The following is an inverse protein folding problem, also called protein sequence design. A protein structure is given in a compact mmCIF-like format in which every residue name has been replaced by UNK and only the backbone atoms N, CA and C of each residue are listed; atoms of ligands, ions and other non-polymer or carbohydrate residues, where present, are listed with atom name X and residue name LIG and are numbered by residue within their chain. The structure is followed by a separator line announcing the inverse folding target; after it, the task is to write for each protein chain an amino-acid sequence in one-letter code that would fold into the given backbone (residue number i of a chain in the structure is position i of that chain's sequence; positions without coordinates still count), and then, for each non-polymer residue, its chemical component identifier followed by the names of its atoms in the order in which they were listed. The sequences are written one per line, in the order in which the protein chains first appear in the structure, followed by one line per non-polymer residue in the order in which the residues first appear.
data_IF_321893722332
#
_entry.id   IF_321893722332
#
_cell.length_a   1.000
_cell.length_b   1.000
_cell.length_c   1.000
_cell.angle_alpha   90.00
_cell.angle_beta   90.00
_cell.angle_gamma   90.00
#
_symmetry.space_group_name_H-M   'P 1'
#
loop_
_entity.id
_entity.type
_entity.pdbx_description
1 polymer ?
#
# COMPACT_ATOMS: atom_id res chain seq x y z
N UNK A 1 14.05 -3.41 24.25
CA UNK A 1 12.90 -2.99 23.39
C UNK A 1 13.63 -3.29 22.10
N UNK A 2 13.21 -4.66 21.18
CA UNK A 2 13.47 -4.73 19.99
C UNK A 2 12.44 -4.28 18.85
N UNK A 3 12.79 -3.96 17.69
CA UNK A 3 11.96 -3.68 16.49
C UNK A 3 12.39 -2.85 15.53
N UNK A 4 13.29 -1.96 15.79
CA UNK A 4 13.28 -0.25 14.82
C UNK A 4 13.96 -0.50 14.08
N UNK A 5 14.60 -1.66 13.38
CA UNK A 5 15.42 -1.70 12.27
C UNK A 5 15.15 -2.58 11.36
N UNK A 6 13.97 -3.17 11.12
CA UNK A 6 13.43 -4.39 10.49
C UNK A 6 11.62 -4.10 9.90
N UNK A 7 11.58 -3.29 10.25
CA UNK A 7 9.38 -2.31 9.68
C UNK A 7 9.53 -1.75 8.84
N UNK A 8 10.76 -1.02 8.11
CA UNK A 8 10.54 0.36 7.68
C UNK A 8 10.09 -0.41 5.86
N UNK A 9 10.86 -0.93 5.68
CA UNK A 9 10.42 -1.91 4.26
C UNK A 9 8.99 -2.94 3.92
N UNK A 10 8.57 -2.62 5.03
CA UNK A 10 7.25 -3.89 5.46
C UNK A 10 6.06 -2.52 4.81
N UNK A 11 5.35 -3.58 3.87
CA UNK A 11 3.91 -2.66 3.69
C UNK A 11 3.32 -1.62 4.45
N UNK A 12 2.79 -2.57 5.60
CA UNK A 12 2.36 -1.94 6.72
C UNK A 12 2.17 -0.42 7.54
N UNK A 13 4.04 -0.61 7.05
CA UNK A 13 4.90 0.85 7.40
C UNK A 13 4.69 1.60 6.37
N UNK A 14 5.67 1.22 5.30
CA UNK A 14 4.79 2.65 4.24
C UNK A 14 3.28 2.92 3.87
N UNK A 15 2.36 2.00 4.69
CA UNK A 15 0.89 2.67 4.48
C UNK A 15 0.70 2.83 5.35
N UNK A 16 1.32 3.44 7.06
CA UNK A 16 0.97 3.45 8.05
C UNK A 16 0.10 4.97 8.60
N UNK A 17 0.90 5.56 7.85
CA UNK A 17 0.27 7.19 7.60
C UNK A 17 0.53 7.58 6.68
N UNK A 18 -0.57 8.32 6.27
CA UNK A 18 -0.53 9.29 4.40
C UNK A 18 0.44 10.03 4.27
N UNK A 19 1.05 10.43 5.08
CA UNK A 19 2.35 11.85 4.87
C UNK A 19 3.64 10.65 4.51
N UNK A 20 3.64 9.19 4.87
CA UNK A 20 4.66 8.55 4.39
C UNK A 20 4.02 7.40 3.31
N UNK A 21 2.88 7.45 2.75
CA UNK A 21 2.38 6.79 1.35
C UNK A 21 2.67 7.12 -0.12
N UNK A 22 3.81 6.26 -0.37
CA UNK A 22 4.46 6.48 -1.53
C UNK A 22 3.48 5.69 -2.84
N UNK A 23 2.26 5.94 -3.50
CA UNK A 23 1.58 5.27 -3.91
C UNK A 23 2.86 4.16 -5.10
N UNK A 24 3.87 5.26 -5.61
CA UNK A 24 4.78 4.36 -6.89
C UNK A 24 5.31 3.52 -6.22
N UNK A 25 5.83 3.53 -5.06
CA UNK A 25 6.75 2.17 -4.64
C UNK A 25 6.31 1.28 -4.38
N UNK A 26 4.82 1.59 -3.56
CA UNK A 26 3.46 0.35 -3.72
C UNK A 26 3.55 -0.41 -4.89
N UNK A 27 2.76 0.06 -5.41
CA UNK A 27 2.44 -0.17 -6.86
C UNK A 27 3.88 -1.38 -7.30
N UNK A 28 4.99 -0.87 -7.66
CA UNK A 28 6.64 -1.52 -7.91
C UNK A 28 6.40 -2.70 -6.92
N UNK A 29 5.87 -3.02 -5.74
CA UNK A 29 5.90 -3.99 -4.89
C UNK A 29 4.71 -4.91 -5.23
N UNK A 30 3.62 -4.19 -5.64
CA UNK A 30 2.19 -5.49 -6.22
C UNK A 30 2.62 -5.44 -7.47
N UNK A 31 1.84 -7.08 -7.55
CA UNK A 31 2.14 -7.82 -8.96
C UNK A 31 0.83 -7.91 -9.57
N UNK A 32 1.01 -6.99 -10.93
CA UNK A 32 -0.43 -6.32 -11.33
C UNK A 32 -1.10 -5.33 -10.73
N UNK A 33 -1.23 -4.78 -10.10
CA UNK A 33 -2.11 -3.74 -9.41
C UNK A 33 -2.68 -3.17 -9.92
N UNK A 34 -3.96 -2.80 -10.17
CA UNK A 34 -5.19 -2.27 -11.40
C UNK A 34 -5.89 -1.31 -10.51
N UNK A 35 -5.54 -1.43 -9.06
CA UNK A 35 -6.85 -0.66 -8.57
C UNK A 35 -6.38 -0.29 -7.32
N UNK A 36 -6.24 1.04 -6.66
CA UNK A 36 -5.83 1.62 -5.31
C UNK A 36 -6.80 1.99 -4.78
N UNK A 37 -6.66 1.98 -2.97
CA UNK A 37 -7.80 1.90 -2.16
C UNK A 37 -7.94 3.81 -1.80
N UNK A 38 -8.91 4.69 -1.89
CA UNK A 38 -8.30 5.77 -1.77
C UNK A 38 -8.29 5.90 -0.50
N UNK A 39 -8.79 5.35 0.76
CA UNK A 39 -8.61 5.63 1.72
C UNK A 39 -7.47 5.05 2.59
N UNK A 40 -6.97 4.28 2.11
CA UNK A 40 -5.61 3.42 2.58
C UNK A 40 -4.38 3.40 2.04
N UNK A 41 -4.15 3.79 0.36
CA UNK A 41 -3.52 4.22 -0.15
C UNK A 41 -2.46 2.55 -0.97
N UNK A 42 -3.87 1.28 -0.30
CA UNK A 42 -3.33 -0.26 -0.63
C UNK A 42 -3.64 -0.59 -2.02
N UNK A 43 -3.15 -1.54 -2.74
CA UNK A 43 -3.49 -1.56 -4.08
C UNK A 43 -3.66 -3.21 -4.53
N UNK A 44 -4.29 -3.04 -5.19
CA UNK A 44 -4.81 -4.78 -5.86
C UNK A 44 -4.82 -4.65 -7.29
N UNK A 45 -5.08 -5.92 -7.88
CA UNK A 45 -5.32 -6.66 -9.09
C UNK A 45 -6.81 -6.56 -9.27
N UNK A 46 -7.71 -6.65 -8.32
CA UNK A 46 -9.05 -6.96 -8.48
C UNK A 46 -9.96 -5.46 -7.48
N UNK A 47 -10.97 -5.17 -7.73
CA UNK A 47 -11.29 -4.14 -7.15
C UNK A 47 -12.29 -4.43 -5.32
N UNK A 48 -12.60 -5.95 -5.83
CA UNK A 48 -13.14 -6.62 -4.78
C UNK A 48 -12.24 -7.42 -3.19
N UNK A 49 -11.28 -6.51 -3.64
CA UNK A 49 -10.41 -6.85 -3.07
C UNK A 49 -9.89 -5.69 -1.97
N UNK A 50 -10.38 -4.80 -2.36
CA UNK A 50 -10.23 -3.01 -1.79
C UNK A 50 -12.02 -2.61 -1.20
N UNK A 51 -11.37 -2.20 -0.10
CA UNK A 51 -13.10 -1.33 0.67
C UNK A 51 -13.31 -0.18 -0.38
N UNK A 52 -12.43 0.62 -0.81
CA UNK A 52 -12.97 1.86 -1.74
C UNK A 52 -11.78 1.89 -3.02
N UNK A 53 -11.72 0.65 -3.63
CA UNK A 53 -11.33 0.74 -4.81
C UNK A 53 -11.89 2.33 -6.03
N UNK A 54 -10.41 2.43 -6.15
CA UNK A 54 -10.11 3.64 -7.28
C UNK A 54 -9.42 3.10 -8.34
N UNK A 55 -9.70 3.43 -10.31
CA UNK A 55 -8.35 2.20 -10.88
C UNK A 55 -7.48 3.42 -10.82
N UNK A 56 -6.07 2.30 -11.18
CA UNK A 56 -4.71 2.98 -11.01
C UNK A 56 -4.54 3.27 -12.45
#
# INVERSE_FOLDING_TARGET
MAGAAAHENKMCAMTCCPCNLDVEKVKSLSNDPKFICESCGRVANQAENLCRPEAL
#
